data_IF_525840045083
#
_entry.id   IF_525840045083
#
_cell.length_a   1.000
_cell.length_b   1.000
_cell.length_c   1.000
_cell.angle_alpha   90.00
_cell.angle_beta   90.00
_cell.angle_gamma   90.00
#
_symmetry.space_group_name_H-M   'P 1'
#
loop_
_entity.id
_entity.type
_entity.pdbx_description
1 polymer ?
#
# COMPACT_ATOMS: atom_id res chain seq x y z
N UNK A 1 13.26 -3.59 -23.62
CA UNK A 1 12.69 -4.54 -22.54
C UNK A 1 12.29 -3.22 -21.15
N UNK A 2 13.35 -2.49 -21.04
CA UNK A 2 13.04 -1.73 -19.73
C UNK A 2 12.41 -0.90 -20.19
N UNK A 3 11.58 0.00 -21.11
CA UNK A 3 10.48 0.76 -20.66
C UNK A 3 9.31 -0.27 -20.41
N UNK A 4 8.64 -1.26 -20.99
CA UNK A 4 8.25 -2.53 -20.39
C UNK A 4 7.89 -2.41 -18.88
N UNK A 5 9.44 -3.19 -18.59
CA UNK A 5 9.34 -3.66 -17.04
C UNK A 5 9.42 -2.16 -16.10
N UNK A 6 9.37 -0.80 -16.68
CA UNK A 6 9.03 0.09 -15.89
C UNK A 6 7.99 1.05 -15.88
N UNK A 7 7.23 0.45 -17.03
CA UNK A 7 5.78 0.58 -16.66
C UNK A 7 5.14 -0.41 -16.20
N UNK A 8 5.24 -1.86 -15.91
CA UNK A 8 4.71 -2.59 -15.14
C UNK A 8 4.78 -2.36 -13.77
N UNK A 9 6.30 -1.86 -13.63
CA UNK A 9 6.76 -1.35 -11.85
C UNK A 9 6.04 -0.11 -11.35
N UNK A 10 6.19 0.75 -12.82
CA UNK A 10 5.11 1.71 -12.68
C UNK A 10 3.49 1.74 -11.88
N UNK A 11 3.01 0.84 -12.25
CA UNK A 11 1.34 0.02 -12.08
C UNK A 11 1.57 -0.41 -10.83
N UNK A 12 2.44 -1.74 -10.78
CA UNK A 12 2.72 -2.30 -9.43
C UNK A 12 3.06 -1.38 -8.30
N UNK A 13 4.11 -0.27 -8.30
CA UNK A 13 4.20 0.58 -6.81
C UNK A 13 3.14 1.64 -6.93
N UNK A 14 2.17 2.01 -7.70
CA UNK A 14 0.91 2.79 -7.61
C UNK A 14 -0.47 1.91 -6.99
N UNK A 15 -0.30 0.77 -7.47
CA UNK A 15 -1.60 -0.28 -6.58
C UNK A 15 -0.98 -0.32 -5.47
N UNK A 16 0.74 -0.87 -5.13
CA UNK A 16 1.08 -0.45 -3.56
C UNK A 16 0.52 0.32 -2.63
N UNK A 17 1.42 1.93 -3.70
CA UNK A 17 0.80 2.76 -2.69
C UNK A 17 -0.59 2.85 -2.54
N UNK A 18 -1.78 3.13 -3.29
CA UNK A 18 -3.19 2.80 -2.55
C UNK A 18 -3.28 1.68 -1.86
N UNK A 19 -3.00 0.69 -1.69
CA UNK A 19 -3.43 -0.32 -0.61
C UNK A 19 -2.67 -0.35 0.41
N UNK A 20 -1.41 0.30 0.80
CA UNK A 20 -0.32 0.81 1.80
C UNK A 20 -1.43 2.25 2.47
N UNK A 21 -1.98 3.01 1.38
CA UNK A 21 -2.75 4.07 2.12
C UNK A 21 -3.92 3.73 2.95
N UNK A 22 -5.35 2.80 1.63
CA UNK A 22 -6.23 2.42 2.63
C UNK A 22 -5.70 1.42 4.02
N UNK A 23 -4.85 0.56 3.92
CA UNK A 23 -4.20 -0.29 5.34
C UNK A 23 -3.95 0.45 6.25
N UNK A 24 -2.90 1.47 5.70
CA UNK A 24 -2.48 2.76 7.17
C UNK A 24 -3.51 3.49 7.36
N UNK A 25 -4.77 3.86 6.51
CA UNK A 25 -5.53 4.93 6.89
C UNK A 25 -6.59 4.40 8.27
N UNK A 26 -6.96 3.10 7.76
CA UNK A 26 -7.96 2.33 8.53
C UNK A 26 -7.28 1.94 10.06
N UNK A 27 -6.21 1.74 10.15
CA UNK A 27 -5.00 1.53 11.09
C UNK A 27 -4.91 2.63 11.83
N UNK A 28 -4.92 3.82 11.37
CA UNK A 28 -4.41 4.93 11.93
C UNK A 28 -6.07 5.29 12.48
N UNK A 29 -7.33 5.58 11.59
CA UNK A 29 -8.22 5.36 12.38
C UNK A 29 -8.76 4.82 13.34
N UNK A 30 -8.20 3.38 13.64
CA UNK A 30 -8.61 2.53 14.95
C UNK A 30 -7.42 3.40 15.99
N UNK A 31 -6.49 3.54 15.75
CA UNK A 31 -5.39 3.74 16.74
C UNK A 31 -5.74 5.38 17.23
N UNK A 32 -6.55 6.15 16.50
CA UNK A 32 -7.18 7.55 17.44
C UNK A 32 -8.42 7.31 17.78
N UNK A 33 -9.53 6.64 17.99
CA UNK A 33 -10.49 5.74 18.44
C UNK A 33 -9.59 5.41 19.73
N UNK A 34 -8.76 4.59 20.07
CA UNK A 34 -8.39 4.12 21.14
C UNK A 34 -7.96 5.10 21.77
N UNK A 35 -6.85 6.23 21.52
CA UNK A 35 -5.92 6.97 22.01
C UNK A 35 -7.07 7.93 22.42
N UNK A 36 -8.54 8.33 21.42
CA UNK A 36 -9.24 9.36 21.94
C UNK A 36 -9.94 8.87 23.40
N UNK A 37 -10.24 7.21 23.26
CA UNK A 37 -10.44 6.80 25.02
C UNK A 37 -9.47 6.91 26.41
N UNK A 38 -7.95 7.10 25.82
CA UNK A 38 -7.36 7.74 26.47
C UNK A 38 -7.34 8.90 27.29
N UNK A 39 -7.95 9.98 26.16
CA UNK A 39 -8.11 11.01 26.49
C UNK A 39 -8.63 11.66 27.66
N UNK A 40 -9.29 11.19 28.12
CA UNK A 40 -10.23 11.22 28.94
C UNK A 40 -9.52 11.20 30.41
N UNK A 41 -8.55 10.38 30.42
CA UNK A 41 -6.95 10.85 31.40
C UNK A 41 -6.45 11.66 31.54
N UNK A 42 -6.38 12.93 30.77
CA UNK A 42 -5.73 14.08 31.12
C UNK A 42 -4.72 14.29 30.01
N UNK A 43 -4.58 13.24 28.80
CA UNK A 43 -3.45 13.73 27.65
C UNK A 43 -4.00 14.48 27.21
N UNK A 44 -2.91 15.47 26.56
CA UNK A 44 -2.89 16.16 25.82
C UNK A 44 -3.25 16.24 23.84
N UNK A 45 -4.14 16.31 23.45
CA UNK A 45 -4.56 16.31 21.86
C UNK A 45 -3.01 16.35 20.96
N UNK A 46 -2.51 16.84 21.25
CA UNK A 46 -1.10 17.35 20.67
C UNK A 46 -0.52 16.08 20.75
N UNK A 47 -0.16 15.82 21.89
CA UNK A 47 0.49 14.83 22.56
C UNK A 47 0.51 13.21 22.03
N UNK A 48 -1.23 12.72 21.71
CA UNK A 48 -1.44 11.88 20.59
C UNK A 48 -1.45 11.77 19.50
N UNK A 49 -1.68 12.88 19.12
CA UNK A 49 -1.20 13.23 17.26
C UNK A 49 0.56 12.76 17.04
N UNK A 50 1.03 13.20 17.80
CA UNK A 50 2.43 13.24 18.13
C UNK A 50 2.87 11.42 17.88
N UNK A 51 2.43 11.00 19.12
CA UNK A 51 2.38 9.60 18.97
C UNK A 51 2.06 9.04 17.90
N UNK A 52 0.67 9.17 17.40
CA UNK A 52 0.63 8.37 16.05
C UNK A 52 1.30 8.78 15.17
N UNK A 53 1.70 9.90 14.78
CA UNK A 53 2.69 10.21 13.60
C UNK A 53 3.87 9.46 13.81
N UNK A 54 4.76 9.36 15.22
CA UNK A 54 5.98 8.63 15.52
C UNK A 54 5.58 6.94 15.29
N UNK A 55 4.15 6.63 15.41
CA UNK A 55 4.25 5.25 15.24
C UNK A 55 3.80 4.59 13.09
N UNK A 56 3.81 5.89 13.16
CA UNK A 56 3.65 5.69 11.28
C UNK A 56 4.71 4.96 10.72
N UNK A 57 5.88 5.32 10.95
CA UNK A 57 6.72 4.90 9.80
C UNK A 57 7.09 3.07 10.31
N UNK A 58 6.86 2.70 11.59
CA UNK A 58 6.73 1.49 12.24
C UNK A 58 5.57 0.48 11.53
N UNK A 59 4.34 1.21 11.60
CA UNK A 59 3.16 0.56 10.96
C UNK A 59 3.41 0.30 9.53
N UNK A 60 4.44 0.90 9.05
CA UNK A 60 4.64 0.94 7.29
C UNK A 60 5.55 -0.06 7.44
N UNK A 61 6.49 -0.48 7.75
CA UNK A 61 7.09 -1.55 7.76
C UNK A 61 6.28 -3.20 8.44
N UNK A 62 5.59 -2.74 8.90
CA UNK A 62 4.85 -4.36 9.46
C UNK A 62 4.01 -4.82 8.66
N UNK A 63 3.26 -3.96 7.96
CA UNK A 63 2.28 -3.77 6.69
C UNK A 63 2.89 -4.12 5.40
N UNK A 64 4.63 -3.66 5.19
CA UNK A 64 5.21 -3.58 3.81
C UNK A 64 4.67 -4.96 3.02
N UNK A 65 5.08 -6.30 3.89
CA UNK A 65 4.80 -7.35 3.08
C UNK A 65 3.30 -7.86 2.44
N UNK A 66 2.53 -7.43 3.69
CA UNK A 66 1.22 -7.64 3.03
C UNK A 66 0.49 -6.73 1.91
N UNK A 67 0.88 -5.56 1.86
CA UNK A 67 0.45 -4.42 1.26
C UNK A 67 1.02 -4.48 -0.07
N UNK A 68 2.63 -5.28 -0.16
CA UNK A 68 3.22 -5.37 -1.37
C UNK A 68 2.38 -6.57 -2.03
N UNK A 69 2.05 -7.51 -1.31
CA UNK A 69 1.56 -8.89 -1.94
C UNK A 69 -0.10 -8.71 -2.54
N UNK A 70 -0.87 -8.22 -1.89
CA UNK A 70 -2.20 -7.50 -2.16
C UNK A 70 -1.72 -6.27 -3.47
N UNK A 71 -0.87 -5.88 -3.51
CA UNK A 71 -0.61 -4.40 -4.50
C UNK A 71 -0.22 -4.80 -5.59
N UNK A 72 1.05 -5.86 -5.67
CA UNK A 72 1.36 -6.70 -6.49
C UNK A 72 0.08 -7.67 -7.41
N UNK A 73 -0.85 -7.93 -6.40
CA UNK A 73 -2.29 -9.13 -6.72
C UNK A 73 -2.79 -8.08 -7.78
N UNK A 74 -3.46 -6.51 -7.10
CA UNK A 74 -4.14 -5.74 -7.73
C UNK A 74 -3.48 -5.17 -8.89
N UNK A 75 -2.15 -4.76 -8.92
CA UNK A 75 -1.90 -4.17 -9.94
C UNK A 75 -1.52 -5.05 -11.30
N UNK A 76 -0.90 -6.08 -11.32
CA UNK A 76 -0.68 -7.05 -12.24
C UNK A 76 -2.39 -7.70 -12.79
N UNK A 77 -3.10 -7.81 -11.97
CA UNK A 77 -4.91 -7.51 -11.60
C UNK A 77 -5.32 -6.69 -13.23
N UNK A 78 -4.88 -5.23 -13.08
CA UNK A 78 -5.44 -4.51 -13.66
C UNK A 78 -5.12 -4.35 -14.80
N UNK A 79 -3.78 -4.75 -15.33
CA UNK A 79 -2.82 -5.02 -16.69
C UNK A 79 -3.78 -6.60 -17.08
N UNK A 80 -3.91 -6.79 -16.30
CA UNK A 80 -4.03 -8.00 -17.10
C UNK A 80 -6.16 -8.23 -17.41
N UNK A 81 -6.79 -7.27 -16.89
CA UNK A 81 -8.18 -6.79 -16.86
C UNK A 81 -8.26 -5.85 -18.10
N UNK A 82 -7.22 -5.23 -18.83
CA UNK A 82 -7.30 -4.54 -19.74
C UNK A 82 -6.11 -5.02 -21.13
N UNK A 83 -6.34 -6.54 -20.95
CA UNK A 83 -5.57 -6.98 -22.08
C UNK A 83 -3.86 -6.88 -22.48
N UNK A 84 -3.68 -6.03 -21.31
CA UNK A 84 -2.30 -5.25 -21.78
C UNK A 84 -1.45 -6.73 -21.53
N UNK A 85 -1.47 -7.29 -20.45
CA UNK A 85 -0.45 -8.43 -20.02
C UNK A 85 -1.03 -9.62 -21.14
N UNK A 86 -1.86 -10.03 -21.56
CA UNK A 86 -2.58 -10.82 -22.63
C UNK A 86 -1.59 -10.53 -24.07
N UNK A 87 -1.58 -9.01 -24.29
CA UNK A 87 -1.04 -8.57 -26.09
C UNK A 87 0.73 -8.82 -25.33
N UNK A 88 1.01 -8.40 -24.06
CA UNK A 88 2.46 -8.70 -23.86
C UNK A 88 3.29 -9.95 -23.67
N UNK A 89 2.24 -11.29 -23.64
CA UNK A 89 2.54 -12.29 -23.56
C UNK A 89 2.31 -12.70 -25.18
N UNK A 90 1.15 -12.39 -25.96
CA UNK A 90 1.35 -12.74 -27.49
C UNK A 90 2.32 -11.98 -28.20
N UNK A 91 2.81 -11.35 -27.83
CA UNK A 91 4.60 -10.53 -28.63
C UNK A 91 5.39 -11.38 -28.13
N UNK A 92 5.42 -12.49 -27.63
CA UNK A 92 6.49 -13.39 -27.09
C UNK A 92 7.43 -12.61 -26.08
N UNK A 93 7.21 -11.99 -24.84
CA UNK A 93 7.62 -11.53 -23.27
C UNK A 93 6.80 -12.88 -22.99
N UNK A 94 8.52 -13.06 -22.34
CA UNK A 94 7.88 -14.30 -21.36
C UNK A 94 7.42 -14.10 -20.14
N UNK A 95 6.46 -15.01 -19.42
CA UNK A 95 6.20 -14.49 -18.23
C UNK A 95 7.47 -14.73 -16.75
N UNK A 96 8.43 -15.74 -17.48
CA UNK A 96 9.47 -15.96 -16.60
C UNK A 96 10.61 -14.66 -15.93
N UNK A 97 10.37 -13.71 -16.58
CA UNK A 97 11.33 -12.38 -17.04
C UNK A 97 10.76 -11.26 -16.08
#
# INVERSE_FOLDING_TARGET
>A
MRLLDWYIAKHIWAAVGIVLLVVLGLDLMTALGSELDALDQGASFSQVLIYIALTVPRRVYEFMPLTVLVGCLVGLGTLANNSELTVMRAAGVSSGR
#
